data_IF_654777153640
#
_entry.id   IF_654777153640
#
_cell.length_a   1.000
_cell.length_b   1.000
_cell.length_c   1.000
_cell.angle_alpha   90.00
_cell.angle_beta   90.00
_cell.angle_gamma   90.00
#
_symmetry.space_group_name_H-M   'P 1'
#
loop_
_entity.id
_entity.type
_entity.pdbx_description
1 polymer ?
#
# COMPACT_ATOMS: atom_id res chain seq x y z
N UNK A 1 -3.76 -31.12 -45.53
CA UNK A 1 -3.32 -30.68 -44.06
C UNK A 1 -2.79 -30.92 -43.11
N UNK A 2 -1.10 -30.68 -43.23
CA UNK A 2 0.09 -32.21 -42.50
C UNK A 2 -0.39 -31.74 -40.86
N UNK A 3 -0.76 -32.48 -40.60
CA UNK A 3 -0.07 -32.89 -38.65
C UNK A 3 0.01 -34.54 -38.33
N UNK A 4 1.40 -34.54 -37.64
CA UNK A 4 1.79 -36.16 -37.65
C UNK A 4 2.89 -36.48 -37.80
N UNK A 5 3.76 -35.66 -37.82
CA UNK A 5 5.17 -36.23 -38.06
C UNK A 5 6.12 -36.70 -35.90
N UNK A 6 5.36 -37.97 -36.09
CA UNK A 6 5.53 -39.14 -35.01
C UNK A 6 6.94 -39.77 -35.23
N UNK A 7 7.89 -39.45 -34.66
CA UNK A 7 9.20 -39.60 -35.13
C UNK A 7 9.51 -41.70 -34.85
N UNK A 8 9.70 -42.58 -35.90
CA UNK A 8 10.17 -43.71 -35.87
C UNK A 8 10.28 -44.51 -34.83
N UNK A 9 9.15 -45.66 -34.56
CA UNK A 9 9.24 -46.87 -34.31
C UNK A 9 9.94 -47.88 -34.57
N UNK A 10 10.90 -47.95 -33.87
CA UNK A 10 12.03 -49.37 -33.90
C UNK A 10 11.13 -50.52 -34.32
N UNK A 11 11.25 -51.43 -34.96
CA UNK A 11 10.67 -52.19 -35.52
C UNK A 11 9.92 -52.97 -34.67
N UNK A 12 8.54 -53.18 -35.42
CA UNK A 12 7.50 -53.92 -34.81
C UNK A 12 6.97 -53.19 -32.94
N UNK A 13 6.56 -52.01 -33.95
CA UNK A 13 4.78 -51.38 -32.58
C UNK A 13 5.50 -50.97 -31.23
N UNK A 14 6.75 -51.77 -30.70
CA UNK A 14 7.31 -51.61 -29.06
C UNK A 14 7.44 -50.06 -28.89
N UNK A 15 6.70 -49.79 -27.55
CA UNK A 15 6.70 -48.24 -27.13
C UNK A 15 7.73 -48.18 -26.61
N UNK A 16 9.24 -47.69 -26.71
CA UNK A 16 10.42 -47.49 -26.18
C UNK A 16 9.86 -46.39 -24.93
N UNK A 17 10.78 -46.90 -24.15
CA UNK A 17 10.98 -45.98 -23.12
C UNK A 17 11.66 -44.33 -23.99
N UNK A 18 10.86 -43.28 -23.88
CA UNK A 18 11.29 -41.99 -24.34
C UNK A 18 11.95 -40.96 -23.03
N UNK A 19 12.66 -40.48 -23.03
CA UNK A 19 12.99 -39.08 -21.74
C UNK A 19 12.15 -38.50 -22.60
N UNK A 20 11.14 -37.99 -21.64
CA UNK A 20 10.42 -36.59 -21.34
C UNK A 20 10.95 -35.47 -21.76
N UNK A 21 10.75 -34.78 -22.77
CA UNK A 21 11.95 -33.42 -23.06
C UNK A 21 11.26 -32.73 -21.44
N UNK A 22 12.26 -32.16 -21.41
CA UNK A 22 12.14 -30.77 -20.30
C UNK A 22 11.81 -29.54 -20.53
N UNK A 23 10.78 -29.17 -20.24
CA UNK A 23 10.30 -27.62 -21.57
C UNK A 23 11.55 -26.83 -20.29
N UNK A 24 12.39 -26.51 -19.61
CA UNK A 24 12.64 -25.62 -18.66
C UNK A 24 14.11 -25.78 -19.70
N UNK A 25 14.69 -26.90 -20.20
CA UNK A 25 15.83 -26.61 -21.52
C UNK A 25 15.45 -26.75 -22.91
N UNK A 26 14.44 -26.65 -23.49
CA UNK A 26 13.57 -26.43 -24.40
C UNK A 26 13.57 -24.80 -24.31
N UNK A 27 13.27 -23.85 -23.50
CA UNK A 27 12.74 -23.03 -23.38
C UNK A 27 14.21 -22.00 -23.45
N UNK A 28 14.75 -21.36 -24.46
CA UNK A 28 16.15 -20.63 -24.55
C UNK A 28 15.81 -19.51 -23.51
N UNK A 29 14.64 -18.48 -23.33
CA UNK A 29 14.70 -17.48 -22.94
C UNK A 29 14.38 -17.75 -21.34
N UNK A 30 13.86 -18.79 -20.96
CA UNK A 30 13.60 -19.30 -19.46
C UNK A 30 14.97 -19.39 -18.84
N UNK A 31 15.79 -19.85 -20.18
CA UNK A 31 17.47 -20.28 -19.22
C UNK A 31 18.50 -19.44 -19.09
N UNK A 32 17.96 -18.35 -19.66
CA UNK A 32 18.75 -16.75 -20.54
C UNK A 32 18.45 -16.20 -18.65
N UNK A 33 17.13 -16.11 -18.26
CA UNK A 33 16.39 -15.53 -17.55
C UNK A 33 16.78 -16.43 -15.99
N UNK A 34 16.50 -17.48 -16.24
CA UNK A 34 17.55 -18.42 -14.97
C UNK A 34 19.02 -18.03 -14.19
N UNK A 35 19.58 -17.58 -15.62
CA UNK A 35 21.57 -17.36 -15.26
C UNK A 35 21.33 -15.50 -15.02
N UNK A 36 20.45 -15.06 -15.36
CA UNK A 36 20.57 -13.76 -14.83
C UNK A 36 20.25 -13.37 -13.32
N UNK A 37 19.19 -14.34 -13.44
CA UNK A 37 18.64 -14.05 -12.15
C UNK A 37 19.54 -14.45 -11.06
N UNK A 38 19.96 -15.84 -11.07
CA UNK A 38 21.19 -16.60 -10.38
C UNK A 38 22.52 -15.57 -10.10
N UNK A 39 22.85 -14.39 -11.51
CA UNK A 39 24.12 -13.81 -11.64
C UNK A 39 23.63 -12.85 -10.31
N UNK A 40 22.43 -11.73 -10.18
CA UNK A 40 21.90 -10.67 -9.40
C UNK A 40 22.25 -11.02 -8.19
N UNK A 41 21.46 -12.77 -7.97
CA UNK A 41 21.60 -13.01 -6.74
C UNK A 41 23.23 -13.49 -6.21
N UNK A 42 24.19 -13.84 -6.87
CA UNK A 42 25.56 -13.59 -6.35
C UNK A 42 25.93 -12.21 -6.25
N UNK A 43 26.03 -11.87 -7.52
CA UNK A 43 26.51 -10.15 -7.00
C UNK A 43 25.88 -9.08 -5.78
N UNK A 44 24.63 -9.76 -5.06
CA UNK A 44 23.98 -8.77 -3.90
C UNK A 44 22.88 -8.12 -4.60
N UNK A 45 22.64 -7.95 -6.00
CA UNK A 45 21.78 -6.95 -6.74
C UNK A 45 19.93 -7.39 -6.49
N UNK A 46 19.48 -6.91 -5.97
CA UNK A 46 18.35 -7.15 -6.42
C UNK A 46 17.33 -6.46 -6.98
N UNK A 47 16.85 -7.29 -8.17
CA UNK A 47 15.91 -6.35 -9.25
C UNK A 47 14.56 -6.06 -8.86
N UNK A 48 13.85 -6.39 -8.03
CA UNK A 48 12.99 -6.14 -7.22
C UNK A 48 12.77 -4.71 -6.58
N UNK A 49 13.55 -4.55 -5.73
CA UNK A 49 14.29 -2.99 -5.43
C UNK A 49 15.61 -2.36 -5.60
N UNK A 50 15.47 -2.07 -6.60
CA UNK A 50 16.73 -1.37 -7.66
C UNK A 50 17.05 -0.13 -7.13
N UNK A 51 16.33 0.47 -6.54
CA UNK A 51 16.79 1.85 -5.58
C UNK A 51 17.84 1.49 -3.99
N UNK A 52 19.03 1.78 -3.87
CA UNK A 52 19.59 1.58 -2.82
C UNK A 52 18.78 2.20 -1.67
N UNK A 53 19.09 1.94 -0.37
CA UNK A 53 18.60 2.18 0.71
C UNK A 53 18.71 3.79 0.77
N UNK A 54 20.07 4.22 0.49
CA UNK A 54 20.23 5.76 0.23
C UNK A 54 19.29 6.56 -0.72
N UNK A 55 19.35 6.00 -1.86
CA UNK A 55 18.45 7.10 -2.67
C UNK A 55 17.08 6.69 -2.47
N UNK A 56 16.69 5.84 -1.56
CA UNK A 56 15.00 5.86 -1.31
C UNK A 56 15.22 7.22 0.14
N UNK A 57 16.27 7.29 0.62
CA UNK A 57 16.17 8.20 1.65
C UNK A 57 16.50 9.25 1.03
N UNK A 58 17.43 9.66 0.21
CA UNK A 58 17.45 11.37 -0.56
C UNK A 58 16.20 11.80 -1.37
N UNK A 59 15.54 10.58 -2.30
CA UNK A 59 14.14 10.77 -2.73
C UNK A 59 12.84 11.16 -1.56
N UNK A 60 12.60 10.74 -0.43
CA UNK A 60 12.31 10.73 0.59
C UNK A 60 12.05 12.27 1.66
N UNK A 61 13.38 12.54 1.50
CA UNK A 61 14.27 14.16 1.84
C UNK A 61 13.54 15.25 0.99
N UNK A 62 13.93 15.03 -0.88
CA UNK A 62 13.48 15.69 -1.38
C UNK A 62 11.99 15.81 -1.44
N UNK A 63 11.00 14.77 -1.33
CA UNK A 63 9.54 14.71 -1.45
C UNK A 63 9.36 15.67 -0.20
N UNK A 64 9.73 15.38 0.71
CA UNK A 64 9.54 16.25 1.88
C UNK A 64 9.84 17.77 2.02
N UNK A 65 10.93 18.28 1.42
CA UNK A 65 11.42 19.31 0.99
C UNK A 65 10.07 20.27 0.03
N UNK A 66 9.69 19.71 -1.01
CA UNK A 66 8.74 19.22 -2.02
C UNK A 66 7.80 20.04 -1.50
N UNK A 67 7.06 19.21 -0.70
CA UNK A 67 5.68 19.00 0.45
C UNK A 67 5.87 20.22 0.96
N UNK A 68 6.84 20.68 1.82
CA UNK A 68 6.88 21.75 2.35
C UNK A 68 6.62 23.03 1.97
N UNK A 69 7.62 23.12 0.42
CA UNK A 69 7.61 24.83 -0.13
C UNK A 69 6.18 24.86 -0.45
N UNK A 70 5.73 23.51 -1.10
CA UNK A 70 4.16 23.81 -1.58
C UNK A 70 3.08 23.98 -0.54
N UNK A 71 3.30 23.54 0.71
CA UNK A 71 2.22 23.86 1.86
C UNK A 71 3.00 25.64 1.80
N UNK A 72 3.72 25.90 2.05
CA UNK A 72 4.42 27.01 2.66
C UNK A 72 3.69 28.58 1.30
N UNK A 73 3.58 27.85 -0.07
CA UNK A 73 2.75 28.18 -1.32
C UNK A 73 1.68 28.52 -0.68
N UNK A 74 1.05 27.10 -0.58
CA UNK A 74 -0.44 27.30 -0.10
C UNK A 74 -0.78 28.58 0.64
N UNK A 75 -0.25 28.12 1.82
CA UNK A 75 -0.03 29.26 3.18
C UNK A 75 -0.13 30.94 2.67
N UNK A 76 0.72 31.20 2.19
CA UNK A 76 1.30 32.66 1.13
C UNK A 76 -0.04 32.72 0.76
N UNK A 77 -0.40 32.27 -0.91
CA UNK A 77 -1.40 32.07 -1.06
C UNK A 77 -3.04 32.08 -0.67
N UNK A 78 -3.06 31.59 0.35
CA UNK A 78 -4.71 31.38 1.13
C UNK A 78 -5.00 32.40 1.28
N UNK A 79 -6.53 32.72 0.74
CA UNK A 79 -7.24 34.29 1.11
C UNK A 79 -7.47 34.28 2.31
N UNK A 80 -8.38 34.89 2.87
CA UNK A 80 -8.91 35.29 4.26
C UNK A 80 -10.13 34.68 4.43
N UNK A 81 -10.73 34.33 3.44
CA UNK A 81 -11.67 33.58 3.51
C UNK A 81 -11.69 32.16 3.61
N UNK A 82 -10.50 31.48 2.64
CA UNK A 82 -10.33 30.13 2.84
C UNK A 82 -9.58 29.95 3.97
N UNK A 83 -8.95 30.63 5.07
CA UNK A 83 -8.54 30.36 6.14
C UNK A 83 -9.98 30.45 7.30
N UNK A 84 -10.66 30.93 7.04
CA UNK A 84 -11.94 31.21 8.24
C UNK A 84 -13.13 29.59 8.19
N UNK A 85 -12.65 29.23 6.89
CA UNK A 85 -13.77 27.80 6.68
C UNK A 85 -12.41 26.44 6.91
N UNK A 86 -11.42 27.01 6.88
CA UNK A 86 -10.15 25.92 7.37
C UNK A 86 -10.55 26.09 9.01
N UNK A 87 -10.30 27.00 9.65
CA UNK A 87 -10.41 26.79 11.15
C UNK A 87 -11.72 26.28 11.34
N UNK A 88 -13.18 26.68 10.75
CA UNK A 88 -14.19 26.58 10.99
C UNK A 88 -13.85 24.63 10.90
N UNK A 89 -13.49 24.35 10.07
CA UNK A 89 -13.29 22.70 9.51
C UNK A 89 -12.57 22.06 10.81
N UNK A 90 -11.78 22.44 11.34
CA UNK A 90 -10.74 22.08 12.38
C UNK A 90 -11.66 22.33 13.86
N UNK A 91 -12.28 23.51 13.95
CA UNK A 91 -13.42 23.56 15.17
C UNK A 91 -14.10 22.09 14.63
N UNK A 92 -14.61 21.79 13.77
CA UNK A 92 -15.74 20.82 13.68
C UNK A 92 -15.12 19.20 13.87
N UNK A 93 -13.99 19.08 13.35
CA UNK A 93 -13.21 17.88 13.54
C UNK A 93 -12.75 17.71 15.00
N UNK A 94 -12.28 18.53 15.63
CA UNK A 94 -12.14 18.98 17.41
C UNK A 94 -13.59 18.14 18.03
N UNK A 95 -14.71 19.14 17.54
CA UNK A 95 -15.81 18.59 18.23
C UNK A 95 -16.21 17.28 17.97
N UNK A 96 -15.94 16.74 16.97
CA UNK A 96 -16.75 15.47 16.32
C UNK A 96 -15.72 14.26 16.88
N UNK A 97 -14.11 14.66 17.26
CA UNK A 97 -13.46 13.77 18.26
C UNK A 97 -13.84 13.83 19.36
N UNK A 98 -13.96 15.25 20.17
CA UNK A 98 -14.73 15.32 21.49
C UNK A 98 -15.90 14.34 21.62
N UNK A 99 -16.53 14.26 20.91
CA UNK A 99 -17.83 13.75 20.96
C UNK A 99 -18.03 12.58 20.92
N UNK A 100 -17.00 11.66 19.92
CA UNK A 100 -16.91 10.39 19.37
C UNK A 100 -16.11 9.66 21.19
N UNK A 101 -14.93 10.58 22.03
CA UNK A 101 -14.95 9.94 23.06
C UNK A 101 -15.76 10.28 24.03
N UNK A 102 -16.24 11.01 24.49
CA UNK A 102 -17.27 10.92 25.40
C UNK A 102 -18.15 10.17 24.61
N UNK A 103 -18.66 9.69 23.49
CA UNK A 103 -19.77 8.57 23.20
C UNK A 103 -19.39 7.15 23.89
N UNK A 104 -18.09 6.76 23.12
CA UNK A 104 -17.20 5.85 24.32
C UNK A 104 -17.52 5.69 25.53
N UNK A 105 -17.08 6.95 26.44
CA UNK A 105 -16.98 6.87 27.98
C UNK A 105 -18.19 6.63 28.36
N UNK A 106 -19.66 7.06 27.76
CA UNK A 106 -20.96 6.54 28.61
C UNK A 106 -21.30 5.35 27.86
N UNK A 107 -21.47 4.76 29.95
CA UNK A 107 -21.57 3.48 29.89
C UNK A 107 -22.95 2.79 29.39
N UNK A 108 -22.98 1.64 28.31
CA UNK A 108 -24.27 1.69 27.37
C UNK A 108 -25.30 0.91 28.04
N UNK A 109 -24.84 0.77 29.52
CA UNK A 109 -25.84 -0.32 30.36
C UNK A 109 -26.96 0.94 30.97
N UNK A 110 -26.60 2.77 31.07
CA UNK A 110 -27.03 3.67 31.60
C UNK A 110 -28.17 4.03 30.88
N UNK A 111 -29.80 4.10 31.34
CA UNK A 111 -30.63 4.69 29.95
C UNK A 111 -30.63 6.17 30.14
N UNK A 112 -30.66 6.63 28.70
CA UNK A 112 -29.96 7.40 27.83
C UNK A 112 -30.47 9.00 28.50
N UNK A 113 -31.76 8.79 29.35
CA UNK A 113 -32.45 10.00 30.48
C UNK A 113 -31.31 10.02 31.17
N UNK A 114 -30.98 9.49 31.95
CA UNK A 114 -30.48 9.57 32.84
C UNK A 114 -28.97 10.34 32.52
N UNK A 115 -28.80 9.87 31.42
CA UNK A 115 -27.23 10.34 30.66
C UNK A 115 -26.93 12.06 30.28
N UNK A 116 -28.56 12.02 29.77
CA UNK A 116 -28.75 13.75 29.18
C UNK A 116 -29.17 14.59 30.50
N UNK A 117 -29.78 13.75 31.67
CA UNK A 117 -29.94 14.65 32.73
C UNK A 117 -28.33 15.06 33.81
N UNK A 118 -27.74 14.09 33.71
CA UNK A 118 -26.09 14.48 34.40
C UNK A 118 -25.52 15.20 33.15
N UNK A 119 -25.40 15.20 32.24
CA UNK A 119 -24.91 16.09 31.08
C UNK A 119 -25.83 17.55 31.20
N UNK A 120 -26.70 17.90 31.47
CA UNK A 120 -27.48 18.53 31.93
C UNK A 120 -27.09 19.59 33.18
N UNK A 121 -26.98 18.92 34.09
CA UNK A 121 -26.59 19.10 35.56
C UNK A 121 -24.86 19.47 35.31
N UNK A 122 -24.24 19.06 35.20
CA UNK A 122 -22.61 19.76 34.48
C UNK A 122 -22.70 20.45 34.01
N UNK A 123 -23.34 21.27 32.97
CA UNK A 123 -23.18 22.51 32.08
C UNK A 123 -24.01 23.43 32.84
N UNK A 124 -24.73 23.50 33.78
CA UNK A 124 -25.35 24.31 34.93
C UNK A 124 -24.34 24.40 35.94
N UNK A 125 -23.58 23.60 36.18
CA UNK A 125 -22.30 23.41 37.59
C UNK A 125 -21.03 24.44 36.80
N UNK A 126 -20.87 24.45 35.46
CA UNK A 126 -19.72 25.03 34.37
C UNK A 126 -19.83 26.59 34.78
N UNK A 127 -20.84 27.32 35.39
CA UNK A 127 -21.64 28.42 34.76
C UNK A 127 -21.46 29.82 36.06
#
# INVERSE_FOLDING_TARGET
MTGVTGDQGGQEGLILPKKLQNPCLENTDRQRLHRELMLNQKLGKNVLNQKSELQKAMEQYKDKQFRKELEQQRQENMTPLERVIEQRAKRLEILDRDNTLNEKEMNPKEPEFLQIHAKLRARMDAK
#
